data_IF_284367672932
#
_entry.id   IF_284367672932
#
_cell.length_a   1.000
_cell.length_b   1.000
_cell.length_c   1.000
_cell.angle_alpha   90.00
_cell.angle_beta   90.00
_cell.angle_gamma   90.00
#
_symmetry.space_group_name_H-M   'P 1'
#
loop_
_entity.id
_entity.type
_entity.pdbx_description
1 polymer ?
#
# COMPACT_ATOMS: atom_id res chain seq x y z
N UNK A 1 30.69 -57.31 -17.86
CA UNK A 1 30.06 -58.68 -18.28
C UNK A 1 28.83 -58.75 -17.81
N UNK A 2 27.63 -58.95 -19.42
CA UNK A 2 26.63 -59.55 -19.69
C UNK A 2 25.29 -60.38 -19.39
N UNK A 3 24.08 -60.01 -18.66
CA UNK A 3 23.47 -61.27 -19.48
C UNK A 3 21.90 -60.39 -19.00
N UNK A 4 21.43 -59.71 -19.63
CA UNK A 4 20.03 -59.87 -20.09
C UNK A 4 19.20 -61.07 -19.90
N UNK A 5 18.06 -61.15 -19.12
CA UNK A 5 16.88 -62.24 -19.35
C UNK A 5 15.69 -61.06 -19.51
N UNK A 6 15.41 -62.37 -20.75
CA UNK A 6 13.94 -61.93 -21.74
C UNK A 6 12.99 -61.81 -20.31
N UNK A 7 11.68 -60.94 -21.40
CA UNK A 7 10.77 -61.28 -22.46
C UNK A 7 9.80 -62.39 -21.72
N UNK A 8 8.75 -62.33 -21.49
CA UNK A 8 7.28 -62.90 -21.49
C UNK A 8 6.03 -62.57 -21.14
N UNK A 9 5.54 -62.45 -22.89
CA UNK A 9 4.34 -61.66 -23.30
C UNK A 9 3.26 -62.67 -22.77
N UNK A 10 2.23 -61.73 -21.83
CA UNK A 10 0.86 -62.66 -21.93
C UNK A 10 0.01 -61.43 -22.23
N UNK A 11 -0.63 -62.08 -23.60
CA UNK A 11 -1.85 -61.69 -23.96
C UNK A 11 -3.09 -61.99 -23.14
N UNK A 12 -3.71 -61.30 -22.74
CA UNK A 12 -5.26 -62.04 -22.61
C UNK A 12 -6.34 -60.33 -23.07
N UNK A 13 -6.66 -61.39 -24.26
CA UNK A 13 -8.39 -60.75 -24.35
C UNK A 13 -8.76 -61.29 -23.98
N UNK A 14 -10.18 -60.14 -23.02
CA UNK A 14 -11.40 -60.70 -23.18
C UNK A 14 -12.11 -59.17 -23.81
N UNK A 15 -13.29 -59.19 -24.45
CA UNK A 15 -14.49 -58.65 -24.63
C UNK A 15 -14.94 -57.43 -24.28
N UNK A 16 -15.50 -57.36 -25.77
CA UNK A 16 -16.48 -55.82 -26.02
C UNK A 16 -17.86 -56.21 -25.31
N UNK A 17 -18.31 -55.33 -24.47
CA UNK A 17 -19.82 -55.12 -24.36
C UNK A 17 -19.82 -53.77 -24.39
N UNK A 18 -20.56 -53.25 -25.37
CA UNK A 18 -21.19 -51.86 -26.06
C UNK A 18 -22.57 -52.15 -25.50
N UNK A 19 -22.69 -51.49 -24.14
CA UNK A 19 -24.17 -51.05 -23.22
C UNK A 19 -24.23 -49.65 -23.69
N UNK A 20 -25.10 -49.11 -24.72
CA UNK A 20 -25.72 -48.03 -25.31
C UNK A 20 -27.05 -47.82 -24.41
N UNK A 21 -27.44 -47.23 -23.50
CA UNK A 21 -28.32 -46.70 -22.85
C UNK A 21 -28.37 -44.82 -23.35
N UNK A 22 -29.70 -44.63 -23.75
CA UNK A 22 -30.00 -43.66 -23.80
C UNK A 22 -30.60 -42.63 -22.59
N UNK A 23 -30.04 -41.53 -23.15
CA UNK A 23 -30.37 -40.58 -22.05
C UNK A 23 -31.90 -39.99 -21.73
N UNK A 24 -31.89 -39.56 -20.21
CA UNK A 24 -32.86 -38.17 -19.96
C UNK A 24 -32.30 -36.94 -20.64
N UNK A 25 -32.38 -36.43 -21.03
CA UNK A 25 -31.98 -34.63 -21.13
C UNK A 25 -32.92 -33.66 -19.66
N UNK A 26 -32.26 -33.61 -19.06
CA UNK A 26 -32.44 -32.60 -18.15
C UNK A 26 -31.97 -31.46 -19.25
N UNK A 27 -33.37 -30.80 -19.45
CA UNK A 27 -32.81 -29.14 -20.09
C UNK A 27 -32.97 -28.50 -18.78
N UNK A 28 -31.29 -27.98 -18.42
CA UNK A 28 -31.20 -26.84 -17.86
C UNK A 28 -31.41 -25.63 -18.64
N UNK A 29 -32.65 -24.84 -18.51
CA UNK A 29 -32.60 -23.63 -18.83
C UNK A 29 -31.33 -22.63 -18.74
N UNK A 30 -30.40 -22.08 -19.13
CA UNK A 30 -29.99 -20.68 -18.75
C UNK A 30 -30.77 -19.82 -18.05
N UNK A 31 -31.06 -20.02 -16.50
CA UNK A 31 -30.95 -18.66 -15.79
C UNK A 31 -29.81 -17.64 -16.00
N UNK A 32 -30.30 -16.95 -16.79
CA UNK A 32 -29.79 -15.60 -17.02
C UNK A 32 -29.27 -14.99 -16.11
N UNK A 33 -27.83 -15.05 -16.37
CA UNK A 33 -27.00 -14.43 -15.69
C UNK A 33 -26.98 -12.71 -15.61
N UNK A 34 -28.15 -12.70 -14.79
CA UNK A 34 -28.86 -11.02 -14.48
C UNK A 34 -26.89 -10.40 -13.77
N UNK A 35 -26.61 -9.78 -14.21
CA UNK A 35 -25.55 -9.14 -14.63
C UNK A 35 -25.85 -8.14 -13.11
N UNK A 36 -26.68 -8.54 -12.40
CA UNK A 36 -26.97 -7.17 -11.41
C UNK A 36 -25.23 -6.26 -11.28
N UNK A 37 -25.63 -4.80 -11.58
CA UNK A 37 -24.49 -4.23 -11.26
C UNK A 37 -24.40 -4.11 -9.65
N UNK A 38 -23.35 -4.95 -9.38
CA UNK A 38 -23.00 -4.22 -8.44
C UNK A 38 -22.39 -3.26 -7.90
N UNK A 39 -23.14 -2.78 -7.10
CA UNK A 39 -22.29 -1.49 -6.31
C UNK A 39 -21.44 -2.31 -5.30
N UNK A 40 -20.19 -1.79 -6.45
CA UNK A 40 -18.80 -1.92 -5.99
C UNK A 40 -19.03 -0.71 -4.81
N UNK A 41 -18.79 -0.99 -3.51
CA UNK A 41 -18.69 0.05 -2.35
C UNK A 41 -17.52 0.73 -2.92
N UNK A 42 -17.46 1.84 -2.91
CA UNK A 42 -15.90 3.18 -3.58
C UNK A 42 -15.00 2.03 -2.62
N UNK A 43 -14.13 2.36 -3.85
CA UNK A 43 -12.77 1.36 -3.50
C UNK A 43 -12.35 2.11 -2.63
N UNK A 44 -11.90 1.40 -1.12
CA UNK A 44 -10.94 2.09 0.25
C UNK A 44 -9.70 2.88 -0.72
N UNK A 45 -9.44 3.96 -0.33
CA UNK A 45 -8.11 4.57 -0.68
C UNK A 45 -7.42 3.78 0.14
N UNK A 46 -6.03 3.72 -0.85
CA UNK A 46 -4.72 3.78 -0.48
C UNK A 46 -4.22 3.98 1.02
N UNK A 47 -4.60 5.12 1.30
CA UNK A 47 -4.41 5.59 2.68
C UNK A 47 -5.05 5.13 3.77
N UNK A 48 -6.24 4.34 3.18
CA UNK A 48 -7.86 4.12 4.23
C UNK A 48 -7.20 2.89 4.48
N UNK A 49 -6.34 2.14 3.58
CA UNK A 49 -6.61 0.61 3.51
C UNK A 49 -4.91 0.50 4.34
N UNK A 50 -3.56 1.56 4.30
CA UNK A 50 -2.75 1.49 5.03
C UNK A 50 -3.36 1.50 6.45
N UNK A 51 -3.86 2.49 6.90
CA UNK A 51 -4.02 2.59 7.79
C UNK A 51 -4.44 1.96 8.67
N UNK A 52 -5.18 0.89 8.13
CA UNK A 52 -5.99 -0.38 8.74
C UNK A 52 -4.95 -1.11 9.75
N UNK A 53 -3.76 -1.10 9.28
CA UNK A 53 -2.58 -2.12 9.63
C UNK A 53 -1.10 -1.26 10.60
N UNK A 54 -1.88 0.46 10.55
CA UNK A 54 -1.45 1.32 11.50
C UNK A 54 -1.27 0.82 13.24
N UNK A 55 -0.52 0.39 14.14
CA UNK A 55 -0.29 1.03 15.35
C UNK A 55 -0.18 2.87 15.98
N UNK A 56 -1.16 2.96 16.72
CA UNK A 56 -0.43 4.29 17.61
C UNK A 56 -0.27 4.04 19.28
N UNK A 57 0.91 4.38 19.39
CA UNK A 57 1.34 3.75 20.65
C UNK A 57 1.87 5.08 21.20
N UNK A 58 1.03 5.17 23.12
CA UNK A 58 1.95 5.86 23.90
C UNK A 58 1.54 7.72 23.76
N UNK A 59 1.82 8.23 24.59
CA UNK A 59 1.62 9.61 24.52
C UNK A 59 2.39 10.49 23.54
N UNK A 60 3.30 9.96 23.14
CA UNK A 60 3.77 10.31 21.90
C UNK A 60 4.18 9.99 20.55
N UNK A 61 2.46 9.38 20.70
CA UNK A 61 2.48 9.06 19.02
C UNK A 61 3.43 8.26 17.91
N UNK A 62 4.11 7.53 18.93
CA UNK A 62 4.63 6.23 18.12
C UNK A 62 3.78 5.31 17.21
N UNK A 63 3.88 5.96 15.95
CA UNK A 63 3.20 5.48 14.98
C UNK A 63 3.93 4.01 14.63
N UNK A 64 3.31 3.16 13.99
CA UNK A 64 4.13 1.97 13.15
C UNK A 64 3.03 0.94 12.36
N UNK A 65 3.46 0.78 11.06
CA UNK A 65 2.75 -0.20 9.96
C UNK A 65 3.57 -1.66 10.06
N UNK A 66 2.46 -2.33 10.54
CA UNK A 66 2.64 -3.82 10.75
C UNK A 66 2.33 -4.31 9.55
N UNK A 67 3.80 -4.30 8.96
CA UNK A 67 4.47 -5.10 6.87
C UNK A 67 3.71 -6.37 7.44
N UNK A 68 3.91 -7.01 8.48
CA UNK A 68 4.00 -8.63 8.08
C UNK A 68 2.44 -9.30 8.12
N UNK A 69 1.64 -7.90 8.65
CA UNK A 69 -0.20 -8.48 8.69
C UNK A 69 -0.40 -8.26 7.52
N UNK A 70 0.03 -6.69 7.35
CA UNK A 70 -0.44 -6.21 5.51
C UNK A 70 0.05 -7.30 4.60
N UNK A 71 1.54 -7.93 4.68
CA UNK A 71 1.96 -9.03 3.91
C UNK A 71 0.66 -10.55 3.72
N UNK A 72 0.39 -10.50 4.81
CA UNK A 72 -0.23 -12.05 5.41
C UNK A 72 -1.78 -11.93 4.79
N UNK A 73 -2.56 -10.84 4.51
CA UNK A 73 -3.53 -10.23 4.22
C UNK A 73 -3.73 -9.90 2.36
N UNK A 74 -2.46 -9.83 2.38
CA UNK A 74 -2.46 -9.79 0.61
C UNK A 74 -2.55 -8.43 -0.20
N UNK A 75 -2.78 -7.45 0.48
CA UNK A 75 -2.87 -6.32 0.21
C UNK A 75 -1.98 -5.93 -0.78
N UNK A 76 -2.25 -4.78 -1.83
CA UNK A 76 -1.45 -4.08 -2.60
C UNK A 76 -0.22 -3.99 -2.37
N UNK A 77 0.67 -4.31 -3.11
CA UNK A 77 2.48 -4.09 -2.96
C UNK A 77 2.54 -3.04 -2.62
N UNK A 78 2.09 -2.13 -3.46
CA UNK A 78 2.14 -0.54 -3.66
C UNK A 78 1.88 0.31 -1.98
N UNK A 79 0.72 -0.37 -1.38
CA UNK A 79 0.58 0.22 -0.43
C UNK A 79 1.33 -0.92 1.07
N UNK A 80 1.71 -2.02 0.92
CA UNK A 80 2.93 -2.55 1.67
C UNK A 80 4.16 -1.42 1.45
N UNK A 81 4.05 -1.32 0.10
CA UNK A 81 5.82 -0.17 -0.07
C UNK A 81 5.51 1.41 0.78
N UNK A 82 4.60 1.97 0.38
CA UNK A 82 3.73 2.74 1.11
C UNK A 82 3.96 2.67 2.61
N UNK A 83 3.57 1.49 3.44
CA UNK A 83 3.85 0.93 4.65
C UNK A 83 5.52 0.61 4.86
N UNK A 84 6.12 0.84 4.32
CA UNK A 84 7.74 0.67 4.59
C UNK A 84 8.20 2.37 4.59
N UNK A 85 7.79 3.61 3.41
CA UNK A 85 8.18 4.55 3.85
C UNK A 85 7.62 5.26 4.72
N UNK A 86 6.83 4.92 4.85
CA UNK A 86 6.02 5.01 6.70
C UNK A 86 6.64 4.99 7.66
N UNK A 87 7.44 3.77 7.74
CA UNK A 87 8.20 3.15 9.04
C UNK A 87 9.41 4.58 9.13
N UNK A 88 10.03 4.42 7.76
CA UNK A 88 11.37 5.20 7.61
C UNK A 88 10.77 6.37 8.00
N UNK A 89 9.67 7.03 7.64
CA UNK A 89 9.53 8.54 7.90
C UNK A 89 8.77 8.56 9.80
N UNK A 90 8.43 7.44 10.39
CA UNK A 90 8.13 7.69 11.43
C UNK A 90 9.58 7.09 12.70
N UNK A 91 10.16 6.87 12.22
CA UNK A 91 11.67 6.35 12.76
C UNK A 91 12.70 7.55 12.94
N UNK A 92 12.75 8.26 11.71
CA UNK A 92 13.23 9.38 11.54
C UNK A 92 12.70 10.67 12.32
N UNK A 93 11.71 11.11 12.31
CA UNK A 93 11.05 11.77 13.01
C UNK A 93 11.22 11.66 14.80
N UNK A 94 10.79 10.40 14.92
CA UNK A 94 10.90 9.69 16.61
C UNK A 94 12.90 9.95 16.91
N UNK A 95 13.38 9.57 16.39
CA UNK A 95 15.26 9.95 16.01
C UNK A 95 15.74 11.37 16.63
N UNK A 96 14.57 11.87 15.40
CA UNK A 96 14.91 13.78 15.86
C UNK A 96 14.86 14.19 17.63
N UNK A 97 13.58 13.57 17.55
CA UNK A 97 12.95 14.18 19.48
C UNK A 97 14.04 13.40 20.22
N UNK A 98 14.88 12.53 19.95
CA UNK A 98 16.16 11.88 20.93
C UNK A 98 17.21 12.16 20.96
N UNK A 99 17.28 13.46 19.77
CA UNK A 99 18.21 14.16 19.48
C UNK A 99 19.40 13.80 17.98
N UNK A 100 19.10 12.58 17.69
CA UNK A 100 19.72 12.07 16.63
C UNK A 100 18.65 12.46 15.22
N UNK A 101 19.38 13.73 14.56
CA UNK A 101 19.12 14.44 13.58
C UNK A 101 19.77 14.18 12.20
N UNK A 102 19.02 12.50 11.94
CA UNK A 102 19.82 12.32 10.66
C UNK A 102 18.08 12.94 9.39
N UNK A 103 19.47 13.46 8.31
CA UNK A 103 18.60 13.69 7.32
C UNK A 103 18.14 12.27 6.74
N UNK A 104 16.83 12.25 6.39
CA UNK A 104 16.20 10.97 5.76
C UNK A 104 15.27 11.71 4.72
N UNK A 105 15.38 11.13 3.09
CA UNK A 105 14.66 11.39 2.20
C UNK A 105 14.06 10.15 1.68
N UNK A 106 12.54 10.59 1.48
CA UNK A 106 11.56 10.09 1.35
C UNK A 106 11.06 9.85 0.17
N UNK A 107 10.82 11.30 -0.22
CA UNK A 107 10.65 11.86 -1.60
C UNK A 107 11.63 12.98 -2.05
N UNK A 108 11.71 13.13 -3.79
CA UNK A 108 12.27 14.75 -3.84
C UNK A 108 13.61 15.41 -3.60
N UNK A 109 13.39 16.52 -3.52
CA UNK A 109 14.56 17.39 -3.08
C UNK A 109 13.71 17.87 -1.06
N UNK A 110 12.14 17.62 -0.92
CA UNK A 110 11.78 18.14 0.32
C UNK A 110 11.10 17.46 1.18
N UNK A 111 11.02 15.94 0.56
CA UNK A 111 9.80 15.10 1.58
C UNK A 111 10.94 14.28 2.77
N UNK A 112 10.45 14.59 3.90
CA UNK A 112 11.23 13.93 5.00
C UNK A 112 11.84 14.65 5.98
N UNK A 113 12.18 14.42 7.41
CA UNK A 113 12.96 14.66 8.35
C UNK A 113 14.25 15.32 8.09
N UNK A 114 14.28 16.59 8.42
CA UNK A 114 16.05 17.58 7.98
C UNK A 114 16.33 17.29 6.13
N UNK A 115 15.05 17.05 5.23
CA UNK A 115 15.62 17.20 4.05
C UNK A 115 14.74 18.04 3.08
N UNK A 116 14.63 19.50 3.37
CA UNK A 116 14.50 20.81 2.57
C UNK A 116 15.41 21.64 1.82
N UNK A 117 15.28 20.97 0.71
CA UNK A 117 16.14 21.31 -0.50
C UNK A 117 17.79 21.22 -0.43
N UNK A 118 18.35 21.92 -1.39
CA UNK A 118 17.83 22.70 -2.15
C UNK A 118 17.17 22.83 -3.36
N UNK A 119 16.75 23.13 -4.69
CA UNK A 119 16.08 23.42 -5.97
C UNK A 119 15.03 23.31 -6.07
N UNK A 120 14.20 23.32 -7.19
CA UNK A 120 12.85 22.93 -8.11
C UNK A 120 12.56 21.92 -7.07
N UNK A 121 11.10 21.92 -6.75
CA UNK A 121 10.48 20.43 -6.59
C UNK A 121 10.48 20.04 -7.87
N UNK A 122 10.94 18.75 -7.89
CA UNK A 122 10.61 17.84 -9.02
C UNK A 122 9.84 16.97 -9.37
N UNK A 123 8.11 16.85 -8.74
CA UNK A 123 6.97 16.62 -9.19
C UNK A 123 6.04 17.35 -8.01
N UNK A 124 4.85 16.77 -7.88
CA UNK A 124 3.42 17.22 -7.23
C UNK A 124 3.74 16.75 -5.96
N UNK A 125 4.29 15.88 -5.36
CA UNK A 125 4.40 15.63 -4.26
C UNK A 125 5.62 16.67 -3.25
N UNK A 126 6.41 16.54 -4.35
CA UNK A 126 7.73 17.39 -3.75
C UNK A 126 7.32 18.92 -3.45
N UNK A 127 6.67 19.32 -4.25
CA UNK A 127 6.01 20.82 -4.04
C UNK A 127 5.36 20.85 -3.26
N UNK A 128 4.63 20.11 -2.36
CA UNK A 128 3.77 19.91 -1.27
C UNK A 128 4.77 19.78 -0.39
N UNK A 129 5.05 19.18 -0.60
CA UNK A 129 6.33 19.06 0.91
C UNK A 129 7.63 20.28 1.02
N UNK A 130 7.59 20.57 -0.47
CA UNK A 130 8.54 22.13 -0.03
C UNK A 130 7.17 23.40 0.69
N UNK A 131 5.78 23.06 0.16
CA UNK A 131 5.25 24.29 1.14
C UNK A 131 4.85 23.67 2.33
N UNK A 132 4.97 23.15 2.77
CA UNK A 132 4.81 22.04 4.05
C UNK A 132 6.11 22.66 5.19
N UNK A 133 7.51 22.38 4.13
CA UNK A 133 8.60 22.84 5.13
C UNK A 133 8.78 24.36 5.26
N UNK A 134 8.49 25.14 4.36
CA UNK A 134 7.68 26.68 4.27
C UNK A 134 6.79 27.19 5.61
N UNK A 135 5.82 26.75 5.63
CA UNK A 135 4.94 26.60 6.64
C UNK A 135 5.29 26.18 8.08
N UNK A 136 6.17 24.90 8.07
CA UNK A 136 7.09 24.56 9.31
C UNK A 136 8.08 25.69 9.76
N UNK A 137 8.50 26.02 8.55
CA UNK A 137 9.63 27.57 9.25
C UNK A 137 9.25 28.82 9.36
N UNK A 138 7.89 29.00 9.27
CA UNK A 138 7.66 30.07 10.24
C UNK A 138 7.25 29.94 11.33
N UNK A 139 7.52 31.79 12.23
CA UNK A 139 7.15 31.41 13.86
C UNK A 139 5.95 30.92 14.66
N UNK A 140 6.29 29.35 15.45
CA UNK A 140 5.17 28.96 16.21
C UNK A 140 4.61 27.92 15.02
N UNK A 141 4.99 27.21 13.77
CA UNK A 141 4.11 26.71 12.77
C UNK A 141 4.65 25.38 12.95
N UNK A 142 6.05 25.28 13.61
CA UNK A 142 6.62 24.13 13.46
C UNK A 142 5.56 23.34 14.25
N UNK A 143 5.25 21.88 13.66
CA UNK A 143 4.64 21.04 14.44
C UNK A 143 3.07 21.03 14.04
N UNK A 144 2.42 22.16 13.92
CA UNK A 144 1.47 22.55 13.68
C UNK A 144 -0.02 21.73 12.86
N UNK A 145 -0.89 21.61 12.79
CA UNK A 145 -2.31 20.71 12.55
C UNK A 145 -2.32 21.62 11.09
N UNK A 146 -2.42 22.77 11.32
CA UNK A 146 -2.75 23.66 10.17
C UNK A 146 -1.75 23.39 9.10
N UNK A 147 -0.72 23.52 9.09
CA UNK A 147 0.65 23.29 8.15
C UNK A 147 0.34 21.92 8.00
N UNK A 148 -0.02 20.78 8.53
CA UNK A 148 -0.02 18.79 8.65
C UNK A 148 -1.43 18.86 7.36
N UNK A 149 -2.19 19.49 7.40
CA UNK A 149 -3.84 19.62 6.82
C UNK A 149 -3.57 20.72 5.63
N UNK A 150 -2.71 21.07 5.31
CA UNK A 150 -2.46 22.00 4.01
C UNK A 150 -1.82 20.83 3.29
N UNK A 151 -1.10 20.32 3.96
CA UNK A 151 0.33 18.96 2.65
C UNK A 151 -1.10 17.79 2.11
N UNK A 152 -1.44 17.52 3.23
CA UNK A 152 -2.68 16.27 3.06
C UNK A 152 -3.69 16.76 2.13
N UNK A 153 -4.33 18.27 2.41
CA UNK A 153 -5.19 18.69 1.18
C UNK A 153 -4.26 18.93 -0.20
N UNK A 154 -3.34 19.29 -0.23
CA UNK A 154 -2.68 19.25 -1.22
C UNK A 154 -2.40 17.98 -2.24
N UNK A 155 -1.53 17.24 -1.19
CA UNK A 155 -1.61 15.85 -1.97
C UNK A 155 -3.04 15.00 -2.52
N UNK A 156 -3.87 15.43 -1.75
CA UNK A 156 -5.39 14.99 -2.37
C UNK A 156 -5.93 15.18 -3.69
N UNK A 157 -5.54 16.41 -3.17
CA UNK A 157 -5.86 17.78 -4.97
C UNK A 157 -5.07 17.09 -5.83
N UNK A 158 -3.91 16.53 -5.80
CA UNK A 158 -2.99 16.45 -7.06
C UNK A 158 -2.91 14.66 -7.01
N UNK A 159 -3.27 14.06 -6.01
CA UNK A 159 -2.98 12.36 -6.07
C UNK A 159 -3.17 11.45 -7.39
N UNK A 160 -4.23 12.03 -8.13
CA UNK A 160 -4.81 11.42 -9.42
C UNK A 160 -3.82 11.69 -10.34
N UNK A 161 -2.99 12.80 -10.76
CA UNK A 161 -1.82 13.27 -11.46
C UNK A 161 -0.67 13.28 -11.03
N UNK A 162 -0.72 12.55 -9.58
CA UNK A 162 1.07 11.62 -9.38
C UNK A 162 1.19 11.03 -10.46
N UNK A 163 2.49 10.24 -10.64
CA UNK A 163 3.18 9.14 -11.33
C UNK A 163 3.07 8.12 -10.13
N UNK A 164 2.96 6.59 -10.77
CA UNK A 164 3.05 5.09 -9.68
C UNK A 164 4.03 5.34 -8.59
N UNK A 165 5.09 5.78 -8.56
CA UNK A 165 6.12 5.48 -7.35
C UNK A 165 5.99 7.01 -6.73
N UNK A 166 5.59 8.06 -6.73
CA UNK A 166 4.97 9.66 -6.45
C UNK A 166 3.88 9.37 -5.58
N UNK A 167 2.84 8.13 -5.74
CA UNK A 167 1.42 8.15 -5.17
C UNK A 167 2.29 6.77 -3.63
N UNK A 168 3.11 5.78 -4.18
CA UNK A 168 3.58 5.54 -3.15
C UNK A 168 4.11 6.56 -2.03
N UNK A 169 4.55 7.02 -2.79
CA UNK A 169 5.57 7.70 -1.34
C UNK A 169 4.53 9.34 -0.79
N UNK A 170 3.51 9.41 -1.61
CA UNK A 170 2.55 10.44 -1.15
C UNK A 170 1.60 9.77 0.01
N UNK A 171 1.52 8.24 -0.55
CA UNK A 171 0.37 7.30 0.30
C UNK A 171 1.06 7.45 1.49
N UNK A 172 2.51 7.31 1.74
CA UNK A 172 3.40 6.81 3.08
C UNK A 172 3.30 8.43 3.95
N UNK A 173 3.40 9.60 3.20
CA UNK A 173 3.63 11.00 3.94
C UNK A 173 2.45 11.66 3.70
N UNK A 174 1.41 11.37 3.64
CA UNK A 174 -0.14 11.87 3.98
C UNK A 174 -0.63 10.78 5.28
N UNK A 175 -0.38 9.64 5.25
CA UNK A 175 -0.53 9.03 6.44
C UNK A 175 0.20 9.01 7.56
N UNK A 176 1.20 9.08 7.65
CA UNK A 176 1.86 9.33 8.55
C UNK A 176 1.48 10.69 9.08
N UNK A 177 1.24 11.78 8.65
CA UNK A 177 0.40 12.89 9.01
C UNK A 177 -1.04 12.97 9.47
N UNK A 178 -1.55 11.61 8.54
CA UNK A 178 -2.99 11.39 9.61
C UNK A 178 -2.81 10.50 10.81
N UNK A 179 -1.87 9.54 11.00
CA UNK A 179 -2.00 9.08 11.73
C UNK A 179 -1.08 9.83 13.49
N UNK A 180 -0.86 10.92 13.32
CA UNK A 180 -0.02 11.90 14.23
C UNK A 180 -1.19 12.90 14.09
N UNK A 181 -2.05 13.58 13.57
CA UNK A 181 -2.65 14.36 13.88
C UNK A 181 -3.44 14.41 15.06
N UNK A 182 -4.02 13.19 15.62
CA UNK A 182 -4.44 13.55 17.51
C UNK A 182 -3.20 14.19 18.36
N UNK A 183 -2.08 14.38 17.86
CA UNK A 183 -1.10 15.42 18.26
C UNK A 183 -0.23 16.56 18.02
N UNK A 184 -1.01 16.95 16.83
CA UNK A 184 -0.25 18.43 16.14
C UNK A 184 -0.32 19.47 17.18
N UNK A 185 0.15 20.68 17.05
CA UNK A 185 -0.31 21.54 17.76
C UNK A 185 -0.99 22.44 17.04
N UNK A 186 -2.59 22.81 17.54
CA UNK A 186 -3.70 23.46 17.23
C UNK A 186 -3.17 24.65 17.15
#
# INVERSE_FOLDING_TARGET
MMRHRKVGTLFILATLTVGQMLTPHASAEPIGMERSSGFEPPSASAEEVLLRYVSVDGPGATVHFNEEAAKADAIDPAIVESGRLFNEYADAVHSGAKGNRAKIVIWGNYCGPEHSGPGAPKDLLDAACKKHDECYGQPNSYGSCACDDALIAEINENYRRMHATEKVAATAVKSYFIAVRPKCKK
#
